data_IF_800744088893
#
_entry.id   IF_800744088893
#
_cell.length_a   1.000
_cell.length_b   1.000
_cell.length_c   1.000
_cell.angle_alpha   90.00
_cell.angle_beta   90.00
_cell.angle_gamma   90.00
#
_symmetry.space_group_name_H-M   'P 1'
#
loop_
_entity.id
_entity.type
_entity.pdbx_description
1 polymer ?
#
# COMPACT_ATOMS: atom_id res chain seq x y z
N UNK A 1 11.60 -17.40 -11.93
CA UNK A 1 10.09 -17.04 -12.19
C UNK A 1 10.19 -15.71 -12.87
N UNK A 2 9.15 -14.64 -13.30
CA UNK A 2 9.07 -12.96 -13.27
C UNK A 2 8.17 -12.77 -12.40
N UNK A 3 7.51 -11.89 -12.00
CA UNK A 3 6.62 -11.19 -10.56
C UNK A 3 5.20 -11.78 -10.86
N UNK A 4 4.91 -12.25 -9.92
CA UNK A 4 3.17 -12.99 -10.10
C UNK A 4 2.29 -12.16 -10.40
N UNK A 5 1.34 -11.92 -10.98
CA UNK A 5 0.72 -10.75 -11.75
C UNK A 5 -1.19 -11.02 -11.37
N UNK A 6 -1.90 -10.27 -11.29
CA UNK A 6 -3.47 -10.58 -11.02
C UNK A 6 -4.23 -9.72 -12.02
N UNK A 7 -5.36 -10.80 -11.93
CA UNK A 7 -6.53 -10.09 -13.09
C UNK A 7 -7.16 -8.64 -12.79
N UNK A 8 -7.15 -8.44 -11.33
CA UNK A 8 -7.83 -6.96 -11.11
C UNK A 8 -6.90 -6.16 -10.50
N UNK A 9 -7.32 -4.83 -10.62
CA UNK A 9 -6.57 -3.86 -9.74
C UNK A 9 -5.59 -4.13 -8.83
N UNK A 10 -4.58 -3.55 -8.34
CA UNK A 10 -3.89 -3.76 -7.07
C UNK A 10 -4.26 -3.07 -5.99
N UNK A 11 -5.55 -2.43 -6.11
CA UNK A 11 -6.21 -1.48 -5.25
C UNK A 11 -7.60 -1.26 -5.52
N UNK A 12 -8.42 -1.51 -4.85
CA UNK A 12 -10.16 -1.67 -5.21
C UNK A 12 -10.77 -1.79 -4.11
N UNK A 13 -12.37 -1.86 -3.99
CA UNK A 13 -13.22 -2.31 -3.40
C UNK A 13 -12.92 -4.03 -3.37
N UNK A 14 -13.81 -4.46 -2.61
CA UNK A 14 -14.02 -6.21 -2.53
C UNK A 14 -15.33 -6.61 -3.00
N UNK A 15 -15.58 -7.03 -3.84
CA UNK A 15 -16.93 -7.05 -4.56
C UNK A 15 -18.21 -7.51 -3.54
N UNK A 16 -19.28 -7.34 -3.66
CA UNK A 16 -20.34 -7.83 -2.47
C UNK A 16 -21.01 -9.14 -3.37
N UNK A 17 -20.46 -9.00 -4.72
CA UNK A 17 -20.61 -10.57 -5.51
C UNK A 17 -19.89 -11.32 -5.24
N UNK A 18 -19.70 -12.97 -5.21
CA UNK A 18 -18.84 -13.67 -5.54
C UNK A 18 -18.15 -13.70 -6.88
N UNK A 19 -16.75 -13.45 -6.44
CA UNK A 19 -15.81 -12.81 -7.95
C UNK A 19 -15.05 -13.83 -7.92
N UNK A 20 -13.82 -14.44 -9.00
CA UNK A 20 -12.70 -14.71 -9.07
C UNK A 20 -11.53 -14.10 -9.35
N UNK A 21 -10.33 -13.94 -8.54
CA UNK A 21 -9.28 -13.47 -8.73
C UNK A 21 -8.67 -14.31 -9.22
N UNK A 22 -7.93 -14.21 -10.37
CA UNK A 22 -6.78 -15.17 -11.17
C UNK A 22 -5.38 -14.78 -10.75
N UNK A 23 -4.76 -15.55 -10.29
CA UNK A 23 -3.34 -15.53 -9.90
C UNK A 23 -2.51 -15.71 -10.31
N UNK A 24 -1.49 -14.93 -11.55
CA UNK A 24 -0.57 -15.74 -12.72
C UNK A 24 0.78 -15.97 -11.79
N UNK A 25 1.66 -17.17 -11.97
CA UNK A 25 2.98 -17.27 -11.86
C UNK A 25 3.54 -17.65 -12.92
N UNK A 26 4.24 -16.36 -13.91
CA UNK A 26 4.96 -16.44 -15.07
C UNK A 26 6.11 -17.57 -14.20
N UNK A 27 6.64 -18.77 -14.80
CA UNK A 27 7.79 -19.42 -15.13
C UNK A 27 8.03 -19.07 -16.92
N UNK A 28 9.59 -18.19 -16.74
CA UNK A 28 10.07 -18.41 -17.89
C UNK A 28 10.39 -18.97 -18.55
N UNK A 29 10.55 -20.82 -18.16
CA UNK A 29 10.90 -21.66 -18.72
C UNK A 29 12.78 -21.39 -19.31
N UNK A 30 13.22 -20.98 -18.72
CA UNK A 30 14.77 -21.09 -19.14
C UNK A 30 15.58 -21.91 -18.51
N UNK A 31 15.17 -22.58 -16.81
CA UNK A 31 15.39 -23.53 -16.24
C UNK A 31 14.94 -24.30 -15.80
N UNK A 32 14.46 -25.00 -14.99
CA UNK A 32 14.51 -26.41 -13.91
C UNK A 32 14.51 -25.22 -12.86
N UNK A 33 13.71 -25.44 -11.60
CA UNK A 33 13.57 -24.79 -10.38
C UNK A 33 12.44 -24.82 -9.45
N UNK A 34 12.69 -24.18 -8.60
CA UNK A 34 11.97 -23.85 -7.69
C UNK A 34 12.06 -22.04 -7.24
N UNK A 35 11.14 -21.51 -7.45
CA UNK A 35 11.25 -19.74 -7.39
C UNK A 35 10.20 -19.68 -6.15
N UNK A 36 11.09 -19.03 -5.36
CA UNK A 36 10.31 -18.12 -4.45
C UNK A 36 10.19 -17.02 -4.40
N UNK A 37 8.54 -16.17 -3.93
CA UNK A 37 8.12 -15.30 -4.43
C UNK A 37 6.78 -14.98 -3.28
N UNK A 38 6.87 -13.20 -2.99
CA UNK A 38 6.42 -12.85 -2.08
C UNK A 38 4.47 -12.28 -2.63
N UNK A 39 3.57 -12.34 -1.95
CA UNK A 39 2.27 -12.16 -2.11
C UNK A 39 1.35 -11.19 -0.93
N UNK A 40 1.12 -10.47 -0.67
CA UNK A 40 1.16 -9.18 -0.30
C UNK A 40 -0.06 -8.57 -0.21
N UNK A 41 -1.17 -8.77 0.54
CA UNK A 41 -2.44 -8.70 0.38
C UNK A 41 -2.91 -7.89 1.75
N UNK A 42 -3.95 -6.61 1.92
CA UNK A 42 -4.28 -5.86 2.72
C UNK A 42 -5.91 -5.65 2.45
N UNK A 43 -6.93 -6.30 3.49
CA UNK A 43 -8.10 -5.72 3.40
C UNK A 43 -8.24 -4.36 4.60
N UNK A 44 -8.77 -3.54 4.10
CA UNK A 44 -9.21 -2.33 5.13
C UNK A 44 -11.15 -2.23 5.33
N UNK A 45 -10.90 -2.24 6.70
CA UNK A 45 -12.26 -1.56 6.26
C UNK A 45 -13.22 0.08 6.11
N UNK A 46 -13.88 0.21 5.97
CA UNK A 46 -14.48 2.19 5.83
C UNK A 46 -14.07 3.44 6.17
N UNK A 47 -13.16 2.78 7.62
CA UNK A 47 -12.12 3.82 8.43
C UNK A 47 -10.89 3.79 7.39
N UNK A 48 -10.51 2.85 7.21
CA UNK A 48 -8.92 2.74 6.71
C UNK A 48 -8.46 1.98 7.21
N UNK A 49 -8.79 1.05 8.26
CA UNK A 49 -8.00 0.42 9.16
C UNK A 49 -8.26 -1.12 8.74
N UNK A 50 -6.99 -1.61 8.61
CA UNK A 50 -6.56 -2.79 8.08
C UNK A 50 -7.51 -3.70 8.70
N UNK A 51 -8.23 -4.31 8.44
CA UNK A 51 -8.60 -5.60 9.48
C UNK A 51 -8.76 -7.17 9.10
N UNK A 52 -7.69 -7.66 7.69
CA UNK A 52 -6.66 -9.00 7.41
C UNK A 52 -5.69 -8.03 6.53
N UNK A 53 -4.77 -8.91 6.75
CA UNK A 53 -3.47 -8.57 6.28
C UNK A 53 -2.65 -9.94 5.74
N UNK A 54 -2.04 -10.35 4.87
CA UNK A 54 -0.90 -11.24 4.91
C UNK A 54 -0.13 -11.08 5.80
N UNK A 55 0.37 -12.15 6.65
CA UNK A 55 1.40 -12.50 7.70
C UNK A 55 2.74 -11.86 7.24
N UNK A 56 3.62 -10.90 8.00
CA UNK A 56 4.97 -10.46 7.63
C UNK A 56 5.86 -11.47 7.19
N UNK A 57 6.54 -11.41 5.91
CA UNK A 57 7.65 -12.02 5.27
C UNK A 57 6.94 -13.48 4.77
N UNK A 58 5.50 -13.71 4.60
CA UNK A 58 4.99 -14.38 3.88
C UNK A 58 5.68 -15.32 2.48
N UNK A 59 6.55 -16.21 2.59
CA UNK A 59 7.56 -16.66 1.14
C UNK A 59 6.31 -18.07 1.30
N UNK A 60 6.01 -17.71 -0.32
CA UNK A 60 5.26 -19.02 -1.28
C UNK A 60 6.75 -19.65 -2.48
N UNK A 61 6.24 -20.63 -2.69
CA UNK A 61 7.07 -21.61 -3.60
C UNK A 61 6.67 -22.04 -5.38
N UNK A 62 6.81 -21.69 -6.13
CA UNK A 62 6.44 -22.45 -7.56
C UNK A 62 7.29 -22.79 -7.93
N UNK A 63 7.15 -24.26 -8.20
CA UNK A 63 7.66 -25.03 -9.55
C UNK A 63 7.73 -24.67 -10.55
N UNK A 64 8.89 -24.58 -11.62
CA UNK A 64 8.84 -24.30 -12.66
C UNK A 64 9.79 -25.48 -13.48
N UNK A 65 9.02 -25.74 -14.77
CA UNK A 65 9.89 -26.98 -15.17
C UNK A 65 10.29 -25.64 -16.39
N UNK A 66 11.81 -26.55 -17.47
CA UNK A 66 12.32 -26.04 -18.43
C UNK A 66 11.23 -26.91 -19.62
N UNK A 67 10.54 -25.74 -19.84
CA UNK A 67 10.15 -26.09 -21.33
C UNK A 67 10.48 -25.50 -22.40
N UNK A 68 10.94 -25.46 -23.41
CA UNK A 68 11.76 -24.77 -24.85
C UNK A 68 10.31 -25.08 -25.65
N UNK A 69 9.77 -23.93 -26.22
CA UNK A 69 8.89 -24.15 -27.66
C UNK A 69 10.08 -23.16 -28.47
N UNK A 70 9.61 -23.88 -29.58
CA UNK A 70 10.53 -23.36 -30.66
C UNK A 70 10.39 -22.23 -31.16
N UNK A 71 11.17 -21.27 -31.50
CA UNK A 71 10.85 -19.68 -31.52
C UNK A 71 10.81 -18.78 -30.23
N UNK A 72 10.27 -19.76 -29.36
CA UNK A 72 10.54 -19.11 -27.92
C UNK A 72 8.39 -18.09 -27.74
N UNK A 73 8.26 -17.98 -26.90
CA UNK A 73 7.10 -17.05 -26.40
C UNK A 73 7.39 -16.07 -25.79
N UNK A 74 6.42 -14.73 -26.75
CA UNK A 74 6.63 -13.50 -26.25
C UNK A 74 4.89 -12.92 -25.22
N UNK A 75 5.64 -11.33 -24.95
CA UNK A 75 4.37 -11.10 -24.34
C UNK A 75 3.87 -11.57 -22.78
N UNK A 76 4.46 -12.27 -22.31
CA UNK A 76 5.06 -13.17 -20.97
C UNK A 76 3.91 -14.42 -21.40
N UNK A 77 3.87 -15.27 -22.61
CA UNK A 77 3.10 -16.19 -22.77
C UNK A 77 4.08 -17.57 -22.09
N UNK A 78 3.62 -18.48 -21.68
CA UNK A 78 3.99 -19.86 -20.89
C UNK A 78 4.35 -20.94 -21.86
N UNK A 79 5.28 -21.71 -22.39
CA UNK A 79 5.84 -22.57 -23.18
C UNK A 79 5.06 -24.00 -21.90
N UNK A 80 4.13 -24.75 -22.71
CA UNK A 80 3.85 -26.06 -21.80
C UNK A 80 4.38 -27.28 -22.48
N UNK A 81 4.45 -28.19 -22.10
CA UNK A 81 4.71 -29.47 -22.01
C UNK A 81 4.78 -29.90 -23.51
N UNK A 82 3.62 -29.43 -24.13
CA UNK A 82 3.39 -29.96 -25.60
C UNK A 82 4.09 -29.19 -26.41
N UNK A 83 4.98 -28.34 -26.00
CA UNK A 83 5.48 -27.56 -26.19
C UNK A 83 4.67 -25.95 -27.27
N UNK A 84 3.87 -25.81 -26.98
CA UNK A 84 3.10 -24.72 -27.73
C UNK A 84 2.71 -23.66 -26.42
N UNK A 85 2.74 -22.50 -27.19
CA UNK A 85 3.01 -21.32 -26.29
C UNK A 85 1.18 -20.70 -25.98
N UNK A 86 1.18 -20.81 -24.51
CA UNK A 86 0.18 -20.35 -23.63
C UNK A 86 -0.29 -18.64 -23.77
N UNK A 87 -1.04 -18.14 -24.72
CA UNK A 87 -0.88 -16.93 -24.83
C UNK A 87 -1.74 -16.14 -23.30
N UNK A 88 -1.34 -14.85 -22.79
CA UNK A 88 -1.59 -14.18 -22.37
C UNK A 88 -3.18 -13.62 -22.79
N UNK A 89 -4.43 -12.93 -22.11
CA UNK A 89 -5.12 -12.50 -22.39
C UNK A 89 -4.81 -11.56 -23.47
N UNK A 90 -5.49 -11.03 -24.81
CA UNK A 90 -5.23 -9.97 -25.42
C UNK A 90 -3.93 -10.38 -26.61
N UNK A 91 -3.48 -11.85 -26.58
CA UNK A 91 -1.97 -12.06 -27.18
C UNK A 91 -2.85 -13.80 -27.97
N UNK A 92 -2.22 -13.54 -29.40
CA UNK A 92 -2.54 -14.87 -30.08
C UNK A 92 -1.18 -15.35 -31.20
N UNK A 93 -1.52 -16.36 -31.60
CA UNK A 93 -0.04 -16.58 -32.90
C UNK A 93 0.41 -17.75 -31.77
N UNK A 94 1.16 -18.51 -32.89
CA UNK A 94 2.43 -19.83 -32.31
C UNK A 94 3.55 -18.96 -31.96
N UNK A 95 3.51 -17.59 -31.01
CA UNK A 95 4.71 -17.20 -29.83
C UNK A 95 3.90 -16.40 -29.34
N UNK A 96 2.78 -16.19 -29.43
CA UNK A 96 2.25 -15.03 -28.54
C UNK A 96 2.54 -13.51 -28.90
N UNK A 97 2.72 -13.56 -30.42
CA UNK A 97 3.28 -12.29 -31.09
C UNK A 97 2.10 -11.58 -31.49
N UNK A 98 1.10 -12.07 -32.03
CA UNK A 98 0.17 -10.92 -32.47
C UNK A 98 -0.54 -10.76 -30.84
N UNK A 99 -1.15 -9.12 -31.34
CA UNK A 99 -1.72 -8.24 -30.44
C UNK A 99 -3.20 -8.30 -30.92
N UNK A 100 -4.04 -8.59 -29.88
CA UNK A 100 -5.71 -8.14 -29.94
C UNK A 100 -5.52 -6.98 -29.86
N UNK A 101 -5.55 -6.80 -28.69
CA UNK A 101 -5.09 -5.21 -27.94
C UNK A 101 -4.13 -4.53 -27.52
N UNK A 102 -4.06 -3.46 -28.83
CA UNK A 102 -2.86 -2.39 -28.58
C UNK A 102 -3.72 -1.45 -28.34
N UNK A 103 -3.19 -0.65 -27.41
CA UNK A 103 -2.62 -0.78 -25.86
C UNK A 103 -3.13 -2.10 -24.96
N UNK A 104 -2.95 -3.01 -24.29
CA UNK A 104 -2.98 -3.56 -23.81
C UNK A 104 -4.38 -3.18 -22.88
N UNK A 105 -5.44 -4.10 -22.15
CA UNK A 105 -6.33 -3.28 -21.20
C UNK A 105 -5.26 -3.45 -19.67
N UNK A 106 -6.03 -2.67 -19.09
CA UNK A 106 -5.15 -2.90 -17.78
C UNK A 106 -6.58 -2.87 -16.38
N UNK A 107 -6.37 -3.14 -15.59
CA UNK A 107 -7.09 -3.30 -14.56
C UNK A 107 -8.24 -4.41 -14.47
N UNK A 108 -7.98 -5.09 -15.03
CA UNK A 108 -8.93 -6.51 -15.27
C UNK A 108 -9.62 -5.78 -16.40
N UNK A 109 -9.40 -5.21 -17.47
CA UNK A 109 -10.33 -4.82 -18.74
C UNK A 109 -10.38 -6.01 -19.46
N UNK A 110 -11.15 -5.88 -20.26
CA UNK A 110 -11.92 -7.85 -20.90
C UNK A 110 -11.27 -6.67 -22.70
N UNK A 111 -10.06 -7.36 -23.17
CA UNK A 111 -10.36 -7.19 -24.80
C UNK A 111 -11.20 -7.47 -25.69
N UNK A 112 -12.32 -7.52 -26.41
CA UNK A 112 -13.15 -8.20 -27.08
C UNK A 112 -13.23 -7.91 -28.51
N UNK A 113 -12.25 -6.77 -29.05
CA UNK A 113 -12.04 -6.02 -30.55
C UNK A 113 -10.71 -5.80 -30.61
N UNK A 114 -10.27 -5.70 -31.66
CA UNK A 114 -8.70 -5.16 -31.96
C UNK A 114 -9.14 -3.48 -31.05
N UNK A 115 -7.88 -3.24 -30.59
CA UNK A 115 -7.80 -2.06 -29.71
C UNK A 115 -8.70 -1.42 -28.41
N UNK A 116 -9.83 -2.25 -28.99
CA UNK A 116 -11.08 -1.93 -27.56
C UNK A 116 -11.18 -2.65 -26.69
N UNK A 117 -11.00 -2.15 -25.27
CA UNK A 117 -11.53 -2.77 -23.95
C UNK A 117 -12.43 -2.77 -23.69
N UNK A 118 -13.36 -3.42 -22.89
CA UNK A 118 -14.50 -3.10 -21.59
C UNK A 118 -13.62 -2.93 -20.39
N UNK A 119 -14.15 -2.17 -20.22
CA UNK A 119 -13.48 -1.35 -18.56
C UNK A 119 -14.26 -2.03 -17.15
N UNK A 120 -13.60 -2.33 -16.47
CA UNK A 120 -14.38 -2.48 -14.93
C UNK A 120 -14.77 -1.47 -14.43
N UNK A 121 -16.22 -1.51 -13.37
CA UNK A 121 -16.33 -0.94 -12.98
C UNK A 121 -15.33 0.43 -11.94
N UNK A 122 -15.57 1.72 -12.58
CA UNK A 122 -14.43 3.02 -11.80
C UNK A 122 -13.28 3.14 -12.73
N UNK A 123 -13.04 2.21 -13.56
CA UNK A 123 -11.99 2.90 -14.64
C UNK A 123 -12.67 3.22 -16.31
N UNK A 124 -11.85 3.83 -17.15
CA UNK A 124 -12.14 4.19 -18.25
C UNK A 124 -10.66 4.77 -19.15
N UNK A 125 -10.71 4.82 -20.27
CA UNK A 125 -10.12 5.21 -21.29
C UNK A 125 -9.51 4.19 -22.40
N UNK A 126 -8.50 3.88 -23.11
CA UNK A 126 -8.21 3.44 -24.32
C UNK A 126 -8.53 1.87 -23.55
N UNK A 127 -7.62 1.81 -22.74
CA UNK A 127 -6.42 0.93 -21.89
C UNK A 127 -7.56 0.56 -20.23
N UNK A 128 -8.48 1.33 -20.11
CA UNK A 128 -8.91 0.75 -18.90
C UNK A 128 -7.68 1.35 -17.99
N UNK A 129 -6.58 2.29 -17.63
CA UNK A 129 -5.70 3.07 -16.88
C UNK A 129 -6.22 3.50 -16.34
N UNK A 130 -7.25 4.98 -16.14
CA UNK A 130 -7.88 6.02 -15.42
C UNK A 130 -8.96 5.21 -15.04
N UNK A 131 -9.05 6.01 -13.41
CA UNK A 131 -9.90 5.65 -12.53
C UNK A 131 -10.89 6.88 -12.40
N UNK A 132 -12.05 6.67 -13.06
CA UNK A 132 -12.94 7.67 -12.46
C UNK A 132 -13.19 7.81 -11.13
N UNK A 133 -12.47 9.54 -11.21
CA UNK A 133 -12.77 9.58 -9.64
C UNK A 133 -13.65 11.29 -9.80
N UNK A 134 -14.57 10.27 -9.37
CA UNK A 134 -16.25 11.88 -9.12
C UNK A 134 -15.86 12.76 -8.18
N UNK A 135 -14.80 12.38 -6.94
CA UNK A 135 -14.49 13.06 -5.84
C UNK A 135 -13.53 13.48 -5.82
N UNK A 136 -12.73 14.53 -5.79
CA UNK A 136 -11.40 15.08 -5.80
C UNK A 136 -10.68 14.74 -3.94
N UNK A 137 -10.00 13.51 -4.06
CA UNK A 137 -8.97 13.25 -2.53
C UNK A 137 -8.62 14.66 -2.63
N UNK A 138 -8.40 14.82 -0.81
CA UNK A 138 -8.08 16.47 -0.35
C UNK A 138 -7.02 15.57 0.65
N UNK A 139 -5.97 16.73 0.92
CA UNK A 139 -4.51 16.70 1.86
C UNK A 139 -3.41 15.11 1.37
N UNK A 140 -3.91 14.82 0.11
CA UNK A 140 -2.79 14.10 -0.91
C UNK A 140 -3.41 12.50 -0.81
N UNK A 141 -4.77 12.37 -0.31
CA UNK A 141 -5.57 11.32 -0.58
C UNK A 141 -5.39 10.49 -1.86
N UNK A 142 -5.35 9.15 -1.92
CA UNK A 142 -5.52 8.40 -3.19
C UNK A 142 -6.27 8.09 -4.13
N UNK A 143 -7.39 8.90 -4.79
CA UNK A 143 -8.44 8.11 -5.43
C UNK A 143 -8.41 6.66 -6.22
N UNK A 144 -8.99 5.98 -5.78
CA UNK A 144 -8.91 4.54 -6.73
C UNK A 144 -10.14 4.21 -7.14
N UNK A 145 -11.31 4.68 -6.56
CA UNK A 145 -12.61 4.33 -7.51
C UNK A 145 -13.37 5.64 -7.62
N UNK A 146 -14.93 5.93 -8.35
CA UNK A 146 -15.60 6.80 -8.02
C UNK A 146 -15.90 7.10 -6.21
N UNK A 147 -15.70 8.00 -5.77
CA UNK A 147 -16.09 8.98 -4.74
C UNK A 147 -15.58 7.82 -3.41
N UNK A 148 -14.60 7.45 -3.87
CA UNK A 148 -13.61 6.72 -2.64
C UNK A 148 -11.77 6.85 -3.04
N UNK A 149 -11.96 7.02 -1.79
CA UNK A 149 -10.29 7.84 -1.15
C UNK A 149 -9.87 6.91 -0.02
N UNK A 150 -8.42 6.88 -0.51
CA UNK A 150 -6.87 6.17 0.80
C UNK A 150 -6.81 7.45 1.29
N UNK A 151 -7.26 7.81 3.07
CA UNK A 151 -7.03 8.64 3.31
C UNK A 151 -5.50 8.80 3.84
N UNK A 152 -4.37 9.36 3.96
CA UNK A 152 -3.18 9.51 4.47
C UNK A 152 -3.55 8.89 6.31
N UNK A 153 -2.51 8.59 6.63
CA UNK A 153 -2.61 8.48 8.51
C UNK A 153 -3.23 10.21 8.90
N UNK A 154 -3.73 9.77 9.75
CA UNK A 154 -4.69 10.66 10.63
C UNK A 154 -5.59 11.12 10.36
N UNK A 155 -6.26 10.96 8.81
CA UNK A 155 -7.57 11.60 7.87
C UNK A 155 -8.46 10.71 8.17
N UNK A 156 -9.47 11.30 7.78
CA UNK A 156 -10.67 10.30 7.39
C UNK A 156 -12.09 10.95 6.73
N UNK A 157 -13.18 10.67 6.06
CA UNK A 157 -14.22 11.34 5.35
C UNK A 157 -13.77 10.61 4.16
N UNK A 158 -14.72 10.78 3.19
CA UNK A 158 -14.87 10.03 2.21
C UNK A 158 -13.80 10.94 0.98
N UNK A 159 -13.26 11.73 0.84
CA UNK A 159 -12.39 12.92 0.48
C UNK A 159 -11.29 12.88 1.31
N UNK A 160 -11.12 12.64 2.56
CA UNK A 160 -9.72 12.68 3.23
C UNK A 160 -9.97 14.27 3.99
N UNK A 161 -11.26 14.33 4.47
CA UNK A 161 -11.13 15.83 5.17
C UNK A 161 -11.15 16.20 6.20
N UNK A 162 -11.19 15.38 6.81
CA UNK A 162 -12.15 14.83 8.51
C UNK A 162 -10.68 14.50 8.76
N UNK A 163 -10.40 15.17 10.26
CA UNK A 163 -9.00 14.84 10.82
C UNK A 163 -9.37 13.63 11.82
N UNK A 164 -9.10 12.79 12.45
CA UNK A 164 -8.58 11.94 13.20
C UNK A 164 -8.54 12.57 14.68
N UNK A 165 -7.68 13.19 14.70
CA UNK A 165 -7.44 14.42 16.01
C UNK A 165 -8.52 15.31 16.15
N UNK A 166 -9.79 15.14 16.93
CA UNK A 166 -10.50 16.16 16.99
C UNK A 166 -9.54 17.14 17.71
N UNK A 167 -8.55 16.69 18.97
CA UNK A 167 -7.57 17.52 19.24
C UNK A 167 -6.63 17.92 18.87
N UNK A 168 -6.29 19.07 18.14
CA UNK A 168 -4.57 18.80 17.39
C UNK A 168 -3.54 18.60 18.09
N UNK A 169 -2.71 18.06 17.31
CA UNK A 169 -1.62 17.48 18.02
C UNK A 169 -0.38 18.41 18.11
N UNK A 170 0.40 18.87 19.26
CA UNK A 170 1.04 20.22 19.86
C UNK A 170 2.56 19.46 19.57
N UNK A 171 3.24 20.86 19.33
CA UNK A 171 4.91 20.51 19.17
C UNK A 171 5.21 20.08 18.06
N UNK A 172 4.79 20.35 16.84
CA UNK A 172 4.53 19.85 15.65
C UNK A 172 4.42 18.41 15.27
N UNK A 173 3.83 17.91 16.32
CA UNK A 173 3.29 16.51 16.39
C UNK A 173 2.30 15.92 15.25
N UNK A 174 2.37 15.52 14.47
CA UNK A 174 1.35 14.67 13.70
C UNK A 174 0.14 13.69 13.93
N UNK A 175 -0.70 14.00 13.41
CA UNK A 175 -2.30 12.91 13.66
C UNK A 175 -1.64 11.71 12.77
N UNK A 176 -1.99 10.14 13.33
CA UNK A 176 -1.50 9.45 12.58
C UNK A 176 -2.86 8.31 13.14
N UNK A 177 -3.82 8.52 13.54
CA UNK A 177 -4.82 7.99 13.75
C UNK A 177 -6.05 8.49 15.15
N UNK A 178 -6.88 7.81 15.53
CA UNK A 178 -8.08 8.06 16.39
C UNK A 178 -7.26 9.04 17.70
N UNK A 179 -7.60 10.25 18.24
CA UNK A 179 -6.26 10.62 19.16
C UNK A 179 -4.81 10.15 19.24
N UNK A 180 -4.53 9.82 18.38
CA UNK A 180 -3.35 9.50 18.23
C UNK A 180 -2.45 10.05 17.45
N UNK A 181 -1.31 10.94 18.25
CA UNK A 181 -0.31 12.08 17.72
C UNK A 181 0.99 10.77 17.94
N UNK A 182 2.02 10.95 16.33
CA UNK A 182 3.03 10.96 16.68
C UNK A 182 4.16 12.19 16.73
N UNK A 183 4.74 11.96 18.06
CA UNK A 183 5.32 13.35 18.60
C UNK A 183 6.37 13.26 17.88
N UNK A 184 7.20 15.08 17.67
CA UNK A 184 8.55 15.03 18.02
C UNK A 184 9.53 14.84 18.39
N UNK A 185 10.78 14.50 18.43
CA UNK A 185 11.67 14.19 18.70
C UNK A 185 11.83 15.42 20.48
N UNK A 186 11.50 14.98 21.61
CA UNK A 186 11.55 14.92 22.93
C UNK A 186 10.22 16.06 23.35
N UNK A 187 9.04 15.17 22.85
CA UNK A 187 7.62 15.26 23.47
C UNK A 187 7.03 13.72 23.89
N UNK A 188 5.95 13.67 24.31
CA UNK A 188 5.04 12.54 24.87
C UNK A 188 3.98 12.82 24.88
N UNK A 189 3.16 11.66 25.08
CA UNK A 189 1.84 11.85 25.70
C UNK A 189 0.87 11.59 23.93
N UNK A 190 -0.37 11.19 24.31
CA UNK A 190 -1.46 11.30 23.25
C UNK A 190 -1.53 12.41 22.15
N UNK A 191 -1.31 13.83 23.23
CA UNK A 191 -1.21 15.01 22.10
C UNK A 191 0.13 15.72 22.18
N UNK A 192 0.83 14.75 22.49
CA UNK A 192 2.46 15.57 21.94
C UNK A 192 2.77 17.22 22.77
N UNK A 193 2.09 16.72 24.70
CA UNK A 193 2.07 17.89 25.15
C UNK A 193 2.71 17.89 26.15
N UNK A 194 3.63 16.59 26.61
CA UNK A 194 4.51 16.15 27.62
C UNK A 194 5.91 16.80 27.47
N UNK A 195 6.62 17.78 27.70
CA UNK A 195 8.00 17.39 27.50
C UNK A 195 9.01 16.43 27.93
N UNK A 196 9.82 15.85 26.97
CA UNK A 196 10.55 14.98 27.81
C UNK A 196 11.95 15.43 27.77
N UNK A 197 12.70 15.07 29.49
CA UNK A 197 13.82 15.37 29.96
C UNK A 197 14.48 13.89 29.94
N UNK A 198 15.61 13.77 29.33
CA UNK A 198 16.66 12.64 29.75
C UNK A 198 17.90 12.90 30.01
N UNK A 199 18.58 12.87 31.44
CA UNK A 199 18.26 12.27 32.48
C UNK A 199 16.80 12.96 32.84
N UNK A 200 15.96 12.88 33.76
CA UNK A 200 14.82 13.56 34.26
C UNK A 200 15.06 14.33 35.07
N UNK A 201 14.36 15.45 35.39
CA UNK A 201 14.89 16.32 36.31
C UNK A 201 14.73 16.58 37.77
N UNK A 202 15.36 14.81 38.59
CA UNK A 202 15.39 14.78 39.80
C UNK A 202 13.58 14.44 40.54
N UNK A 203 13.52 15.05 41.84
CA UNK A 203 12.22 15.17 42.60
C UNK A 203 11.71 16.32 42.89
N UNK A 204 12.65 17.28 42.55
CA UNK A 204 12.60 18.77 43.22
C UNK A 204 12.63 20.14 41.49
N UNK A 205 12.48 19.06 40.93
CA UNK A 205 12.23 19.75 39.08
C UNK A 205 10.96 18.86 38.69
N UNK A 206 10.94 20.16 37.24
CA UNK A 206 9.54 19.69 36.41
C UNK A 206 10.51 19.88 35.24
N UNK A 207 10.07 18.79 34.20
CA UNK A 207 10.39 19.25 32.97
C UNK A 207 9.39 20.40 32.02
N UNK A 208 9.65 21.20 31.56
CA UNK A 208 8.78 22.63 31.30
C UNK A 208 8.87 22.26 29.28
N UNK A 209 10.36 21.90 28.97
CA UNK A 209 10.84 22.13 27.68
C UNK A 209 11.73 20.75 27.38
N UNK A 210 11.70 20.42 26.13
CA UNK A 210 12.62 19.20 26.36
C UNK A 210 14.26 19.37 26.57
N UNK A 211 14.71 18.73 27.47
CA UNK A 211 16.00 18.10 28.32
C UNK A 211 15.92 19.99 29.24
N UNK A 212 15.21 20.65 29.79
CA UNK A 212 15.14 22.04 29.90
C UNK A 212 14.08 21.64 31.48
N UNK A 213 14.75 21.56 32.62
CA UNK A 213 14.26 21.53 34.06
C UNK A 213 13.93 22.75 35.00
N UNK A 214 12.85 22.94 35.21
CA UNK A 214 12.68 24.06 35.82
C UNK A 214 12.67 23.40 37.37
N UNK A 215 13.56 24.42 37.86
CA UNK A 215 13.94 23.81 39.80
C UNK A 215 12.77 24.66 40.54
N UNK A 216 12.36 24.02 41.50
CA UNK A 216 11.80 24.11 42.99
C UNK A 216 12.36 25.66 43.52
N UNK A 217 12.26 26.04 44.12
CA UNK A 217 13.34 27.43 44.97
C UNK A 217 14.30 26.63 46.06
N UNK A 218 15.18 27.11 45.83
CA UNK A 218 16.70 26.47 46.67
C UNK A 218 17.23 25.40 46.02
N UNK A 219 16.85 24.76 45.04
CA UNK A 219 17.47 24.11 44.26
C UNK A 219 17.97 24.64 42.94
N UNK A 220 19.12 23.98 42.54
CA UNK A 220 19.92 24.21 40.97
C UNK A 220 20.42 23.04 40.50
N UNK A 221 20.76 23.46 38.93
CA UNK A 221 21.66 22.34 38.17
C UNK A 221 20.69 21.84 37.12
N UNK A 222 20.95 21.49 36.36
CA UNK A 222 20.42 20.96 34.66
C UNK A 222 19.54 19.42 35.26
N UNK A 223 19.87 19.09 36.13
CA UNK A 223 18.25 17.99 36.78
C UNK A 223 18.06 18.10 38.05
N UNK A 224 18.24 19.72 38.82
CA UNK A 224 17.46 20.19 39.99
C UNK A 224 17.97 19.38 40.92
N UNK A 225 18.54 18.64 41.17
CA UNK A 225 19.85 17.85 42.28
C UNK A 225 20.20 18.27 43.00
N UNK A 226 21.03 20.14 43.05
CA UNK A 226 21.67 20.72 44.09
C UNK A 226 21.00 21.89 44.92
N UNK A 227 21.44 21.81 45.88
CA UNK A 227 20.73 22.74 46.91
C UNK A 227 21.55 23.75 47.12
N UNK A 228 21.02 24.71 47.25
CA UNK A 228 21.36 26.38 47.02
C UNK A 228 21.77 26.32 48.50
N UNK A 229 23.44 26.59 49.07
CA UNK A 229 23.60 26.60 50.63
C UNK A 229 23.43 27.94 51.32
#
# INVERSE_FOLDING_TARGET
>A
MADPTVNVPLLGTVPHKASVVQVGFPCLGKQDGVAAFEVNVIVMNSEGNTILQTPQNAIFFKTCQQAECPGGCRNGGFCNERRVCECPDGFYGPHCEKVLCAPRCMNGGLCVTPGFCICPPGFYGVNCDKANCSATCFNGGTCFYPGKCICPPGLEGEQCEISKCPQPCRNAGKCIGKNKCKCSKGYQGDLCSKPVCKPGCGTRGTCHEPNKCQCQEGWHGRHCNKRNK
#
